data_IF_139091452772
#
_entry.id   IF_139091452772
#
_cell.length_a   1.000
_cell.length_b   1.000
_cell.length_c   1.000
_cell.angle_alpha   90.00
_cell.angle_beta   90.00
_cell.angle_gamma   90.00
#
_symmetry.space_group_name_H-M   'P 1'
#
loop_
_entity.id
_entity.type
_entity.pdbx_description
1 polymer ?
#
# COMPACT_ATOMS: atom_id res chain seq x y z
N UNK A 1 17.95 11.73 3.72
CA UNK A 1 17.31 11.09 3.81
C UNK A 1 16.28 11.06 2.03
N UNK A 2 15.99 9.78 1.47
CA UNK A 2 15.10 9.85 0.28
C UNK A 2 13.82 10.24 0.27
N UNK A 3 13.31 11.59 -0.27
CA UNK A 3 12.22 12.17 -0.48
C UNK A 3 11.11 10.80 -0.09
N UNK A 4 10.20 10.77 0.56
CA UNK A 4 9.26 9.67 0.52
C UNK A 4 8.18 10.08 -0.66
N UNK A 5 8.25 8.51 -1.54
CA UNK A 5 7.40 8.68 -2.68
C UNK A 5 6.13 9.03 -2.69
N UNK A 6 5.43 8.62 -1.72
CA UNK A 6 4.02 8.87 -1.35
C UNK A 6 4.05 10.07 -0.50
N UNK A 7 3.49 11.12 -0.07
CA UNK A 7 3.78 11.99 0.69
C UNK A 7 2.12 11.98 1.53
N UNK A 8 2.39 12.40 3.02
CA UNK A 8 1.76 12.10 3.77
C UNK A 8 -0.13 12.56 3.41
N UNK A 9 -0.35 14.03 2.56
CA UNK A 9 -1.30 14.66 2.41
C UNK A 9 -2.00 13.87 1.18
N UNK A 10 -1.02 13.29 0.11
CA UNK A 10 -1.39 12.31 -0.56
C UNK A 10 -1.93 11.17 -0.37
N UNK A 11 -1.36 10.51 0.79
CA UNK A 11 -2.86 9.12 1.36
C UNK A 11 -3.41 9.14 2.29
N UNK A 12 -3.93 10.92 2.70
CA UNK A 12 -4.94 10.32 3.47
C UNK A 12 -5.78 11.17 2.33
N UNK A 13 -5.48 11.08 1.19
CA UNK A 13 -6.88 11.68 -0.07
C UNK A 13 -6.87 9.79 -0.56
N UNK A 14 -6.27 9.30 -0.18
CA UNK A 14 -6.29 7.51 -1.08
C UNK A 14 -6.90 6.32 -0.38
N UNK A 15 -6.22 7.00 1.31
CA UNK A 15 -6.38 5.83 2.21
C UNK A 15 -8.11 5.15 2.17
N UNK A 16 -9.36 6.72 2.09
CA UNK A 16 -10.41 6.54 2.43
C UNK A 16 -10.97 5.92 1.31
N UNK A 17 -10.44 6.01 -0.03
CA UNK A 17 -10.66 5.67 -0.84
C UNK A 17 -10.92 3.96 -1.75
N UNK A 18 -9.72 3.37 -0.51
CA UNK A 18 -9.37 1.61 -0.53
C UNK A 18 -10.68 0.98 0.09
N UNK A 19 -10.83 -0.23 -0.29
CA UNK A 19 -12.08 -1.68 0.12
C UNK A 19 -11.84 -1.24 1.52
N UNK A 20 -12.51 -1.85 2.74
CA UNK A 20 -12.47 -2.25 3.88
C UNK A 20 -11.37 -3.82 3.73
N UNK A 21 -10.66 -4.16 4.43
CA UNK A 21 -9.86 -5.07 4.25
C UNK A 21 -10.52 -6.10 4.63
N UNK A 22 -10.46 -7.55 3.89
CA UNK A 22 -11.18 -8.65 3.89
C UNK A 22 -10.99 -9.39 5.43
N UNK A 23 -12.20 -9.40 5.67
CA UNK A 23 -12.28 -10.45 6.42
C UNK A 23 -10.82 -11.73 6.61
N UNK A 24 -10.16 -11.83 7.38
CA UNK A 24 -9.16 -13.35 7.60
C UNK A 24 -9.93 -14.87 7.84
N UNK A 25 -9.22 -15.19 6.61
CA UNK A 25 -9.86 -16.10 6.76
C UNK A 25 -9.11 -16.73 8.50
N UNK A 26 -10.13 -17.97 8.81
CA UNK A 26 -9.87 -18.81 10.01
C UNK A 26 -9.22 -20.20 9.84
N UNK A 27 -9.82 -21.06 8.90
CA UNK A 27 -8.71 -22.10 8.60
C UNK A 27 -7.35 -21.71 7.54
N UNK A 28 -6.65 -21.95 7.94
CA UNK A 28 -5.23 -21.61 6.93
C UNK A 28 -4.80 -20.23 6.78
N UNK A 29 -4.74 -19.69 7.90
CA UNK A 29 -4.42 -18.16 7.36
C UNK A 29 -3.30 -18.21 6.50
N UNK A 30 -2.92 -17.52 5.51
CA UNK A 30 -1.61 -17.39 5.12
C UNK A 30 -0.69 -16.17 5.78
N UNK A 31 0.18 -15.99 5.08
CA UNK A 31 1.02 -14.62 5.18
C UNK A 31 -0.12 -13.64 5.50
N UNK A 32 0.24 -12.74 6.81
CA UNK A 32 -0.57 -11.35 6.97
C UNK A 32 0.02 -10.30 5.96
N UNK A 33 -1.17 -9.87 5.27
CA UNK A 33 -1.35 -8.60 4.42
C UNK A 33 -0.08 -7.48 4.76
N UNK A 34 -0.04 -6.76 4.06
CA UNK A 34 1.10 -5.98 4.05
C UNK A 34 0.67 -4.93 4.26
N UNK A 35 1.08 -3.25 5.31
CA UNK A 35 0.40 -2.54 5.29
C UNK A 35 -0.21 -1.76 4.07
N UNK A 36 -1.35 -1.29 3.98
CA UNK A 36 -2.01 -0.42 2.16
C UNK A 36 -1.01 1.00 2.04
N UNK A 37 -0.30 1.56 3.09
CA UNK A 37 0.32 2.58 2.83
C UNK A 37 1.45 1.94 2.07
N UNK A 38 2.18 0.41 2.72
CA UNK A 38 3.46 -0.05 1.74
C UNK A 38 3.22 -0.57 0.71
N UNK A 39 2.07 -0.82 0.27
CA UNK A 39 1.66 -1.29 -1.01
C UNK A 39 1.42 -0.55 -1.90
N UNK A 40 1.00 0.57 -1.78
CA UNK A 40 1.04 1.87 -2.15
C UNK A 40 2.41 2.82 -2.63
N UNK A 41 3.15 2.53 -2.09
CA UNK A 41 4.38 3.01 -2.10
C UNK A 41 5.21 2.61 -3.23
N UNK A 42 4.98 1.30 -2.68
CA UNK A 42 5.74 0.32 -3.86
C UNK A 42 5.25 0.50 -5.22
N UNK A 43 3.98 0.44 -5.54
CA UNK A 43 3.00 0.61 -6.57
C UNK A 43 3.92 1.92 -7.31
N UNK A 44 4.00 2.93 -6.68
CA UNK A 44 4.31 4.64 -7.15
C UNK A 44 5.72 4.45 -7.02
N UNK A 45 6.31 3.68 -6.85
CA UNK A 45 8.02 3.34 -7.17
C UNK A 45 7.99 2.90 -8.05
N UNK A 46 7.39 1.55 -8.35
CA UNK A 46 6.93 1.00 -9.99
C UNK A 46 7.17 2.10 -11.30
N UNK A 47 5.79 2.63 -11.07
CA UNK A 47 5.15 3.53 -12.12
C UNK A 47 6.91 5.18 -11.92
N UNK A 48 7.03 5.08 -11.70
CA UNK A 48 7.94 6.30 -11.34
C UNK A 48 9.46 5.73 -12.02
N UNK A 49 10.04 4.65 -11.55
CA UNK A 49 11.38 4.40 -11.91
C UNK A 49 11.44 3.48 -13.08
N UNK A 50 9.58 3.10 -13.43
CA UNK A 50 9.59 2.16 -15.16
C UNK A 50 10.76 0.83 -14.67
N UNK A 51 10.84 0.33 -13.18
CA UNK A 51 11.43 -0.88 -12.90
C UNK A 51 11.93 -1.84 -14.54
N UNK A 52 12.84 -2.45 -14.84
CA UNK A 52 13.05 -3.23 -16.28
C UNK A 52 13.79 -4.45 -15.24
#
# INVERSE_FOLDING_TARGET
MAKPILDDELWALIEPLLPPPKPRRSRYPGRKPLDDRRGAHGIQFILQTGLR
#
